data_IF_131777186863
#
_entry.id   IF_131777186863
#
_cell.length_a   1.000
_cell.length_b   1.000
_cell.length_c   1.000
_cell.angle_alpha   90.00
_cell.angle_beta   90.00
_cell.angle_gamma   90.00
#
_symmetry.space_group_name_H-M   'P 1'
#
loop_
_entity.id
_entity.type
_entity.pdbx_description
1 polymer ?
#
# COMPACT_ATOMS: atom_id res chain seq x y z
N UNK A 1 13.76 3.58 -10.14
CA UNK A 1 12.22 3.55 -10.55
C UNK A 1 12.58 3.34 -12.29
N UNK A 2 11.19 2.45 -13.14
CA UNK A 2 10.61 2.33 -14.32
C UNK A 2 9.38 2.71 -14.18
N UNK A 3 8.73 3.27 -15.42
CA UNK A 3 7.06 3.49 -15.78
C UNK A 3 6.95 2.72 -17.06
N UNK A 4 6.04 2.38 -16.90
CA UNK A 4 5.21 1.89 -18.33
C UNK A 4 4.20 2.40 -18.50
N UNK A 5 3.43 3.50 -19.33
CA UNK A 5 2.23 4.05 -19.98
C UNK A 5 1.54 3.36 -20.46
N UNK A 6 0.31 2.90 -20.49
CA UNK A 6 -1.01 2.71 -20.61
C UNK A 6 -2.07 3.58 -21.28
N UNK A 7 -2.93 3.31 -21.81
CA UNK A 7 -4.26 4.11 -22.24
C UNK A 7 -4.78 5.61 -20.95
N UNK A 8 -4.79 4.14 -20.19
CA UNK A 8 -5.27 4.68 -18.53
C UNK A 8 -4.62 4.94 -17.45
N UNK A 9 -3.77 4.47 -17.13
CA UNK A 9 -3.24 3.83 -16.27
C UNK A 9 -1.18 4.00 -16.51
N UNK A 10 -0.39 4.41 -15.33
CA UNK A 10 0.86 4.28 -15.59
C UNK A 10 1.15 3.22 -14.61
N UNK A 11 2.20 2.11 -14.95
CA UNK A 11 2.57 1.09 -14.46
C UNK A 11 3.77 1.68 -14.02
N UNK A 12 3.87 1.73 -12.56
CA UNK A 12 5.32 2.27 -11.58
C UNK A 12 5.99 1.04 -11.33
N UNK A 13 6.82 1.00 -11.48
CA UNK A 13 8.35 -0.18 -10.59
C UNK A 13 9.13 0.53 -10.21
N UNK A 14 9.22 0.22 -8.98
CA UNK A 14 10.17 1.20 -7.51
C UNK A 14 11.17 -0.35 -7.24
N UNK A 15 12.58 -0.23 -7.11
CA UNK A 15 13.56 -0.51 -6.15
C UNK A 15 13.56 -0.09 -5.31
N UNK A 16 12.70 -0.55 -4.28
CA UNK A 16 12.67 -0.43 -2.93
C UNK A 16 13.73 -1.04 -1.93
N UNK A 17 14.57 -0.49 -1.20
CA UNK A 17 15.43 -1.23 -0.15
C UNK A 17 14.78 -1.49 1.04
N UNK A 18 13.06 -1.20 0.91
CA UNK A 18 12.78 -1.57 2.40
C UNK A 18 11.00 -1.12 2.35
N UNK A 19 10.59 -2.67 2.68
CA UNK A 19 8.94 -2.97 2.51
C UNK A 19 7.75 -2.11 3.36
N UNK A 20 8.70 -1.92 4.86
CA UNK A 20 7.66 -0.83 5.73
C UNK A 20 8.04 0.47 4.88
N UNK A 21 9.32 0.91 4.55
CA UNK A 21 9.25 2.47 3.67
C UNK A 21 8.13 2.48 2.88
N UNK A 22 8.25 1.88 1.84
CA UNK A 22 7.32 1.69 1.06
C UNK A 22 6.01 1.82 1.36
N UNK A 23 5.48 0.92 2.29
CA UNK A 23 4.19 0.50 2.35
C UNK A 23 3.52 1.75 2.93
N UNK A 24 4.46 2.17 3.91
CA UNK A 24 4.05 3.97 4.06
C UNK A 24 3.83 4.65 3.56
N UNK A 25 4.91 4.95 2.63
CA UNK A 25 4.36 6.12 1.14
C UNK A 25 3.28 5.75 0.56
N UNK A 26 3.16 4.10 0.54
CA UNK A 26 2.03 3.74 -0.85
C UNK A 26 0.51 4.68 0.37
N UNK A 27 0.88 4.09 1.71
CA UNK A 27 -0.63 5.02 1.97
C UNK A 27 -0.67 6.21 1.69
N UNK A 28 -0.23 6.98 1.60
CA UNK A 28 -0.48 8.46 1.38
C UNK A 28 -0.92 8.53 -0.43
N UNK A 29 -0.77 7.52 -0.86
CA UNK A 29 -1.36 7.94 -2.28
C UNK A 29 -2.65 6.31 -2.90
N UNK A 30 -2.68 5.54 -1.82
CA UNK A 30 -3.13 4.48 -2.15
C UNK A 30 -4.71 4.19 -2.30
N UNK A 31 -5.24 5.66 -2.14
CA UNK A 31 -6.76 5.64 -3.01
C UNK A 31 -7.00 6.04 -4.54
N UNK A 32 -5.77 5.96 -5.03
CA UNK A 32 -5.33 6.52 -6.80
C UNK A 32 -4.33 5.39 -7.33
N UNK A 33 -4.09 4.50 -6.55
CA UNK A 33 -3.09 3.33 -6.46
C UNK A 33 -3.32 1.99 -6.39
N UNK A 34 -2.96 1.05 -7.32
CA UNK A 34 -3.02 -0.44 -7.04
C UNK A 34 -1.68 -1.00 -6.96
N UNK A 35 -1.70 -2.30 -5.82
CA UNK A 35 -0.56 -2.87 -6.07
C UNK A 35 -0.59 -3.91 -6.40
N UNK A 36 0.35 -3.92 -7.70
CA UNK A 36 0.51 -5.52 -8.71
C UNK A 36 1.32 -6.66 -7.56
N UNK A 37 2.41 -6.50 -7.37
CA UNK A 37 3.50 -7.16 -6.81
C UNK A 37 4.42 -6.08 -5.89
N UNK A 38 5.13 -6.61 -4.71
CA UNK A 38 5.05 -8.62 -4.28
C UNK A 38 3.83 -8.63 -3.92
N UNK A 39 3.44 -9.94 -3.01
CA UNK A 39 1.97 -10.24 -2.21
C UNK A 39 2.61 -9.64 -0.80
N UNK A 40 3.75 -9.72 -0.27
CA UNK A 40 4.54 -9.20 0.81
C UNK A 40 4.27 -7.36 1.40
N UNK A 41 4.26 -6.65 0.19
CA UNK A 41 3.80 -5.39 0.21
C UNK A 41 2.55 -5.34 0.65
N UNK A 42 1.58 -5.94 0.30
CA UNK A 42 -0.03 -5.60 -0.15
C UNK A 42 -0.56 -6.12 1.82
N UNK A 43 0.21 -7.22 2.20
CA UNK A 43 0.34 -7.68 3.58
C UNK A 43 0.79 -6.88 4.40
N UNK A 44 1.88 -6.19 4.41
CA UNK A 44 2.13 -5.16 5.22
C UNK A 44 1.13 -4.08 4.99
N UNK A 45 1.13 -3.27 3.89
CA UNK A 45 -0.18 -2.03 3.91
C UNK A 45 -1.59 -2.66 4.78
N UNK A 46 -2.23 -4.06 4.51
CA UNK A 46 -2.88 -4.40 5.19
C UNK A 46 -3.25 -4.16 7.22
N UNK A 47 -1.72 -4.67 7.42
CA UNK A 47 -1.09 -4.61 8.65
C UNK A 47 -1.07 -3.10 9.25
N UNK A 48 -0.72 -2.29 8.13
CA UNK A 48 -0.02 -0.72 8.76
C UNK A 48 -1.73 -0.45 8.59
N UNK A 49 -2.37 -0.66 8.13
CA UNK A 49 -4.42 -0.24 8.10
C UNK A 49 -5.23 -0.89 9.22
N UNK A 50 -4.71 -1.83 9.65
CA UNK A 50 -5.42 -2.22 10.40
C UNK A 50 -5.04 -1.52 12.07
N UNK A 51 -3.60 -1.43 12.31
CA UNK A 51 -3.11 -0.88 13.44
C UNK A 51 -3.69 0.79 13.56
N UNK A 52 -3.88 1.82 12.13
CA UNK A 52 -4.06 2.65 11.96
C UNK A 52 -5.95 2.39 12.10
N UNK A 53 -6.44 1.87 11.73
CA UNK A 53 -7.76 1.81 12.16
C UNK A 53 -8.25 1.18 13.63
N UNK A 54 -7.33 0.59 14.51
CA UNK A 54 -7.36 0.46 15.78
C UNK A 54 -7.09 1.59 16.38
N UNK A 55 -5.70 2.69 15.98
CA UNK A 55 -5.67 3.69 16.66
C UNK A 55 -6.60 5.01 16.33
N UNK A 56 -7.72 4.96 15.48
CA UNK A 56 -8.56 5.74 15.09
C UNK A 56 -9.56 5.22 16.09
N UNK A 57 -10.37 4.53 15.76
CA UNK A 57 -11.65 3.89 16.43
C UNK A 57 -11.37 3.16 17.82
N UNK A 58 -11.90 3.44 19.29
CA UNK A 58 -11.78 2.38 20.23
C UNK A 58 -12.27 1.16 20.13
N UNK A 59 -12.65 0.37 18.54
CA UNK A 59 -13.84 -0.74 18.52
C UNK A 59 -13.07 -1.67 17.96
N UNK A 60 -12.77 -3.10 18.16
CA UNK A 60 -12.65 -4.10 17.73
C UNK A 60 -12.76 -4.21 16.20
N UNK A 61 -12.24 -3.51 14.94
CA UNK A 61 -12.77 -3.71 13.64
C UNK A 61 -12.65 -5.20 13.46
N UNK A 62 -13.97 -5.56 13.18
CA UNK A 62 -13.97 -7.05 12.59
C UNK A 62 -13.51 -7.27 11.21
N UNK A 63 -12.52 -7.95 11.05
CA UNK A 63 -11.71 -8.01 9.88
C UNK A 63 -12.65 -8.00 8.74
N UNK A 64 -12.51 -7.53 7.73
CA UNK A 64 -13.04 -7.27 6.00
C UNK A 64 -12.17 -8.82 5.08
#
# INVERSE_FOLDING_TARGET
>A
MYESVNVDQVEMNFFSCSIEGFARWYLMIGDEAIIIKPERLKDKVKSLISALMSNLYDTPVAAF
#
